data_IF_403730740091
#
_entry.id   IF_403730740091
#
_cell.length_a   1.000
_cell.length_b   1.000
_cell.length_c   1.000
_cell.angle_alpha   90.00
_cell.angle_beta   90.00
_cell.angle_gamma   90.00
#
_symmetry.space_group_name_H-M   'P 1'
#
loop_
_entity.id
_entity.type
_entity.pdbx_description
1 polymer ?
#
# COMPACT_ATOMS: atom_id res chain seq x y z
N UNK A 1 -8.58 -0.42 -34.09
CA UNK A 1 -7.31 -0.71 -32.55
C UNK A 1 -7.89 -0.17 -32.04
N UNK A 2 -8.93 -0.51 -30.87
CA UNK A 2 -9.93 0.21 -29.66
C UNK A 2 -8.60 -0.13 -29.17
N UNK A 3 -7.83 1.11 -28.03
CA UNK A 3 -7.17 0.96 -27.23
C UNK A 3 -8.04 1.05 -26.31
N UNK A 4 -8.69 -0.05 -25.47
CA UNK A 4 -8.98 -0.22 -24.43
C UNK A 4 -8.64 0.49 -23.15
N UNK A 5 -9.46 1.70 -23.01
CA UNK A 5 -9.17 2.43 -21.76
C UNK A 5 -9.84 1.76 -20.76
N UNK A 6 -8.74 1.45 -19.80
CA UNK A 6 -9.04 1.07 -18.65
C UNK A 6 -10.00 1.66 -17.86
N UNK A 7 -11.53 1.53 -17.58
CA UNK A 7 -12.59 2.23 -17.20
C UNK A 7 -11.92 1.58 -16.05
N UNK A 8 -11.77 1.93 -14.85
CA UNK A 8 -11.52 1.92 -13.49
C UNK A 8 -12.98 1.96 -12.92
N UNK A 9 -14.27 1.00 -13.14
CA UNK A 9 -16.00 0.62 -13.02
C UNK A 9 -15.43 0.43 -11.23
N UNK A 10 -15.47 1.32 -10.66
CA UNK A 10 -16.09 0.70 -9.30
C UNK A 10 -17.46 0.57 -9.48
N UNK A 11 -17.45 -0.84 -9.47
CA UNK A 11 -18.86 -1.82 -9.22
C UNK A 11 -19.02 -1.80 -7.79
N UNK A 12 -20.40 -0.29 -7.21
CA UNK A 12 -20.87 -0.50 -6.21
C UNK A 12 -21.86 -1.65 -6.65
N UNK A 13 -21.64 -2.66 -6.31
CA UNK A 13 -23.11 -3.38 -6.32
C UNK A 13 -24.68 -2.75 -5.71
N UNK A 14 -25.53 -2.47 -5.80
CA UNK A 14 -26.31 -1.97 -5.43
C UNK A 14 -26.89 -1.67 -4.27
N UNK A 15 -26.42 -2.66 -3.50
CA UNK A 15 -27.14 -3.02 -1.74
C UNK A 15 -25.79 -3.03 -1.09
N UNK A 16 -24.53 -2.91 -1.56
CA UNK A 16 -23.40 -3.22 -0.61
C UNK A 16 -22.33 -1.90 -0.54
N UNK A 17 -21.86 -2.10 -0.16
CA UNK A 17 -20.90 -0.83 0.33
C UNK A 17 -19.42 -1.57 0.10
N UNK A 18 -18.69 -2.16 -1.00
CA UNK A 18 -18.06 -3.17 -1.63
C UNK A 18 -17.73 -2.27 -3.06
N UNK A 19 -16.53 -2.06 -2.88
CA UNK A 19 -15.78 -1.73 -4.38
C UNK A 19 -15.22 -2.63 -4.72
N UNK A 20 -14.76 -3.31 -6.03
CA UNK A 20 -14.65 -4.10 -6.79
C UNK A 20 -13.51 -3.72 -7.68
N UNK A 21 -12.11 -3.55 -7.78
CA UNK A 21 -11.23 -3.08 -8.33
C UNK A 21 -10.70 -4.81 -8.99
N UNK A 22 -10.90 -4.66 -10.66
CA UNK A 22 -10.07 -5.38 -11.31
C UNK A 22 -8.76 -5.29 -11.21
N UNK A 23 -8.02 -5.94 -11.32
CA UNK A 23 -6.08 -5.83 -11.34
C UNK A 23 -5.00 -7.30 -11.78
N UNK A 24 -4.40 -7.31 -12.32
CA UNK A 24 -3.42 -8.06 -11.93
C UNK A 24 -2.57 -8.41 -10.68
N UNK A 25 -2.19 -9.45 -10.73
CA UNK A 25 -1.41 -9.74 -9.31
C UNK A 25 0.07 -9.63 -9.86
N UNK A 26 0.69 -8.12 -9.80
CA UNK A 26 1.75 -7.80 -10.49
C UNK A 26 2.33 -6.51 -9.77
N UNK A 27 3.24 -5.59 -9.82
CA UNK A 27 3.66 -4.27 -9.17
C UNK A 27 2.10 -3.60 -9.18
N UNK A 28 1.29 -3.56 -10.28
CA UNK A 28 0.37 -2.76 -10.54
C UNK A 28 -0.68 -3.02 -8.99
N UNK A 29 -0.80 -4.24 -8.56
CA UNK A 29 -2.03 -4.36 -7.85
C UNK A 29 -1.29 -4.14 -6.26
N UNK A 30 0.22 -4.16 -5.99
CA UNK A 30 0.95 -3.58 -4.94
C UNK A 30 0.99 -2.12 -4.74
N UNK A 31 0.94 -1.84 -6.01
CA UNK A 31 1.00 0.03 -5.93
C UNK A 31 -0.26 0.47 -5.42
N UNK A 32 -1.72 -0.57 -6.20
CA UNK A 32 -3.02 -0.17 -5.78
C UNK A 32 -3.14 -0.59 -4.34
N UNK A 33 -2.56 -1.37 -3.63
CA UNK A 33 -2.62 -2.05 -2.18
C UNK A 33 -1.96 -0.78 -1.35
N UNK A 34 -0.69 -0.35 -1.83
CA UNK A 34 -0.09 0.56 -0.95
C UNK A 34 -0.90 1.88 -0.97
N UNK A 35 -1.38 2.19 -2.02
CA UNK A 35 -2.01 3.84 -2.45
C UNK A 35 -3.67 3.54 -1.09
N UNK A 36 -4.25 2.06 -1.59
CA UNK A 36 -4.93 2.36 -0.09
C UNK A 36 -4.77 2.14 0.93
N UNK A 37 -3.58 2.02 1.67
CA UNK A 37 -3.52 2.69 2.75
C UNK A 37 -2.90 3.92 2.98
N UNK A 38 -3.19 4.66 1.89
CA UNK A 38 -2.67 6.18 2.30
C UNK A 38 -3.01 6.97 3.66
N UNK A 39 -4.49 6.54 4.07
CA UNK A 39 -4.93 7.48 4.96
C UNK A 39 -3.86 6.71 6.24
N UNK A 40 -3.09 5.92 6.48
CA UNK A 40 -2.37 5.14 7.74
C UNK A 40 -0.95 5.43 7.15
N UNK A 41 -0.22 6.21 6.32
CA UNK A 41 1.31 6.14 5.95
C UNK A 41 0.92 7.74 5.02
N UNK A 42 2.55 8.40 5.43
CA UNK A 42 2.64 9.25 4.34
C UNK A 42 3.53 9.29 3.05
N UNK A 43 3.51 8.29 2.58
CA UNK A 43 4.40 7.71 1.12
C UNK A 43 4.01 8.60 0.12
N UNK A 44 5.60 8.73 0.00
CA UNK A 44 5.70 9.75 -1.50
C UNK A 44 4.83 9.18 -2.51
N UNK A 45 4.75 9.67 -3.80
CA UNK A 45 4.74 8.22 -5.10
C UNK A 45 5.78 7.62 -5.47
N UNK A 46 7.24 8.11 -5.20
CA UNK A 46 8.31 7.00 -5.90
C UNK A 46 8.90 6.16 -4.62
N UNK A 47 8.63 6.54 -3.56
CA UNK A 47 8.44 5.43 -1.64
C UNK A 47 7.31 4.47 -2.62
N UNK A 48 6.18 4.63 -2.97
CA UNK A 48 4.85 3.84 -3.60
C UNK A 48 5.33 2.63 -4.13
N UNK A 49 6.23 3.74 -5.00
CA UNK A 49 6.14 2.33 -6.49
C UNK A 49 7.70 1.15 -5.98
N UNK A 50 8.36 1.87 -5.77
CA UNK A 50 9.64 0.75 -4.99
C UNK A 50 8.96 0.27 -4.34
N UNK A 51 7.81 0.20 -2.72
CA UNK A 51 7.61 -0.43 -2.19
C UNK A 51 6.58 -1.81 -2.76
N UNK A 52 6.12 -1.21 -3.47
CA UNK A 52 5.53 -2.05 -4.09
C UNK A 52 6.13 -3.24 -5.61
N UNK A 53 6.87 -2.46 -5.82
CA UNK A 53 8.19 -3.38 -6.43
C UNK A 53 8.82 -4.53 -5.35
N UNK A 54 9.26 -4.03 -4.32
CA UNK A 54 9.86 -4.77 -3.43
C UNK A 54 8.70 -6.00 -2.76
N UNK A 55 7.61 -5.52 -2.89
CA UNK A 55 6.34 -6.85 -2.44
C UNK A 55 6.21 -7.41 -3.84
N UNK A 56 6.06 -7.19 -5.22
CA UNK A 56 6.05 -8.18 -6.03
C UNK A 56 7.00 -9.05 -5.64
N UNK A 57 8.07 -8.26 -5.86
CA UNK A 57 9.28 -9.39 -5.65
C UNK A 57 9.11 -10.61 -4.89
N UNK A 58 9.15 -10.11 -3.13
CA UNK A 58 8.43 -11.01 -2.39
C UNK A 58 7.70 -11.84 -2.57
N UNK A 59 6.72 -11.55 -2.84
CA UNK A 59 5.36 -12.64 -3.45
C UNK A 59 6.04 -13.93 -4.31
N UNK A 60 6.80 -13.02 -5.25
CA UNK A 60 7.12 -14.00 -6.34
C UNK A 60 8.13 -15.63 -5.16
N UNK A 61 8.91 -15.14 -4.48
CA UNK A 61 10.03 -15.08 -3.67
C UNK A 61 9.64 -16.22 -2.98
N UNK A 62 8.23 -15.91 -2.10
CA UNK A 62 7.48 -16.63 -1.26
C UNK A 62 6.86 -18.24 -1.67
N UNK A 63 6.73 -17.57 -3.22
CA UNK A 63 6.06 -18.81 -4.00
C UNK A 63 7.08 -20.42 -3.93
N UNK A 64 8.48 -19.82 -3.96
CA UNK A 64 9.29 -21.13 -4.26
C UNK A 64 9.93 -20.88 -2.95
N UNK A 65 10.58 -20.08 -1.78
CA UNK A 65 10.79 -20.35 -0.53
C UNK A 65 10.45 -20.29 0.32
N UNK A 66 9.85 -21.33 1.59
CA UNK A 66 9.08 -21.11 2.50
C UNK A 66 9.58 -20.65 3.62
N UNK A 67 10.82 -20.82 3.67
CA UNK A 67 12.01 -19.60 5.02
C UNK A 67 11.49 -18.50 4.66
N UNK A 68 11.36 -17.72 5.72
CA UNK A 68 10.63 -15.94 5.79
C UNK A 68 12.11 -15.10 6.03
N UNK A 69 13.27 -15.77 6.31
CA UNK A 69 14.51 -15.62 6.85
C UNK A 69 15.50 -15.61 5.70
N UNK A 70 14.99 -16.67 4.48
CA UNK A 70 15.81 -16.79 3.47
C UNK A 70 15.32 -16.11 2.38
N UNK A 71 13.95 -15.96 1.96
CA UNK A 71 13.24 -14.61 1.39
C UNK A 71 13.74 -13.39 1.84
N UNK A 72 13.40 -13.07 2.49
CA UNK A 72 14.34 -11.67 3.09
C UNK A 72 15.67 -11.21 2.68
N UNK A 73 16.59 -12.61 2.55
CA UNK A 73 17.75 -12.28 2.57
C UNK A 73 18.23 -12.05 1.37
N UNK A 74 17.41 -12.82 0.36
CA UNK A 74 17.08 -12.88 -1.33
C UNK A 74 16.53 -11.73 -2.13
N UNK A 75 15.94 -11.50 -1.05
CA UNK A 75 14.83 -9.76 -1.59
C UNK A 75 15.96 -8.45 -1.21
N UNK A 76 17.24 -8.90 -0.44
CA UNK A 76 17.98 -8.36 -0.49
C UNK A 76 19.32 -8.11 -1.23
N UNK A 77 19.21 -9.22 -2.16
CA UNK A 77 20.68 -9.14 -3.14
C UNK A 77 20.30 -8.44 -4.25
N UNK A 78 22.01 -8.50 -4.79
CA UNK A 78 21.80 -7.24 -5.80
C UNK A 78 21.33 -7.76 -7.03
N UNK A 79 21.21 -9.02 -7.14
CA UNK A 79 19.96 -9.33 -8.32
C UNK A 79 18.54 -9.11 -8.17
N UNK A 80 18.31 -9.38 -6.72
CA UNK A 80 16.85 -9.01 -6.79
C UNK A 80 16.62 -7.37 -6.76
N UNK A 81 17.27 -6.62 -6.32
CA UNK A 81 17.22 -5.48 -6.41
C UNK A 81 17.49 -4.76 -7.63
N UNK A 82 18.47 -5.41 -8.65
CA UNK A 82 18.32 -5.26 -9.96
C UNK A 82 17.00 -5.38 -10.88
N UNK A 83 16.57 -6.70 -10.31
CA UNK A 83 15.07 -6.78 -11.22
C UNK A 83 14.01 -5.66 -10.93
N UNK A 84 14.19 -5.16 -9.07
CA UNK A 84 13.00 -4.59 -8.86
C UNK A 84 13.62 -2.95 -9.44
N UNK A 85 14.86 -2.64 -9.99
CA UNK A 85 15.13 -1.56 -10.32
C UNK A 85 14.77 -1.69 -12.00
N UNK A 86 14.93 -3.00 -12.44
CA UNK A 86 14.44 -2.40 -13.71
C UNK A 86 13.24 -2.81 -14.00
N UNK A 87 12.51 -3.58 -13.16
CA UNK A 87 10.47 -3.29 -13.15
C UNK A 87 10.12 -2.17 -12.96
N UNK A 88 10.66 -1.06 -12.28
CA UNK A 88 10.23 0.27 -12.18
C UNK A 88 11.19 1.37 -13.03
N UNK A 89 12.36 0.99 -13.61
CA UNK A 89 13.06 1.99 -14.60
C UNK A 89 13.68 2.75 -13.78
N UNK A 90 14.10 2.33 -12.89
CA UNK A 90 14.84 3.40 -11.62
C UNK A 90 16.64 3.26 -11.87
N UNK A 91 17.38 4.17 -11.64
CA UNK A 91 18.51 4.27 -11.61
C UNK A 91 19.04 3.36 -10.75
N UNK A 92 20.18 2.70 -9.86
CA UNK A 92 20.81 2.50 -9.12
C UNK A 92 20.55 3.48 -7.74
N UNK A 93 21.14 4.31 -8.27
CA UNK A 93 21.31 5.75 -7.11
C UNK A 93 19.66 6.21 -6.76
N UNK A 94 18.91 6.44 -7.28
CA UNK A 94 17.47 6.36 -7.37
C UNK A 94 16.80 5.40 -6.29
N UNK A 95 17.24 4.28 -6.51
CA UNK A 95 16.81 2.92 -5.75
C UNK A 95 17.44 3.18 -4.43
N UNK A 96 18.29 3.47 -4.45
CA UNK A 96 19.17 3.58 -3.21
C UNK A 96 18.53 4.76 -1.57
N UNK A 97 18.48 5.76 -3.22
CA UNK A 97 17.82 6.99 -1.90
C UNK A 97 16.65 6.99 -1.40
N UNK A 98 15.68 6.18 -2.62
CA UNK A 98 14.17 6.05 -2.04
C UNK A 98 14.27 4.76 -0.68
N UNK A 99 15.19 3.86 -0.98
CA UNK A 99 14.68 2.69 -0.20
C UNK A 99 15.39 3.33 1.36
N UNK A 100 17.21 4.30 1.45
CA UNK A 100 16.93 4.90 2.42
C UNK A 100 15.55 5.90 3.21
N UNK A 101 14.80 6.35 2.45
CA UNK A 101 13.70 6.89 2.65
C UNK A 101 12.92 6.11 3.83
N UNK A 102 12.34 4.93 2.95
CA UNK A 102 12.07 4.19 3.45
C UNK A 102 12.52 3.47 4.69
N UNK A 103 13.51 3.08 5.05
CA UNK A 103 13.94 2.97 5.88
C UNK A 103 13.89 4.08 7.35
N UNK A 104 14.41 5.02 6.81
CA UNK A 104 14.24 6.47 8.06
C UNK A 104 12.76 6.37 7.85
N UNK A 105 11.72 6.26 7.35
CA UNK A 105 10.02 6.08 7.61
C UNK A 105 9.54 4.65 8.30
N UNK A 106 10.56 3.73 8.53
CA UNK A 106 10.10 2.58 9.24
C UNK A 106 9.53 1.83 8.76
N UNK A 107 9.52 2.16 7.44
CA UNK A 107 8.93 1.04 6.33
C UNK A 107 9.73 -0.46 6.12
N UNK A 108 10.97 -0.06 6.19
CA UNK A 108 11.35 -1.07 6.17
C UNK A 108 12.78 -0.85 7.16
N UNK A 109 12.48 -2.26 8.54
CA UNK A 109 13.37 -2.71 9.54
C UNK A 109 13.59 -3.48 9.66
N UNK A 110 15.68 -3.43 9.85
CA UNK A 110 16.50 -4.53 10.21
C UNK A 110 16.43 -4.91 8.70
N UNK A 111 16.06 -4.44 7.42
CA UNK A 111 16.23 -5.39 6.38
C UNK A 111 15.17 -6.20 5.64
N UNK A 112 13.89 -5.77 6.54
CA UNK A 112 12.34 -6.63 6.19
C UNK A 112 11.44 -5.12 5.89
N UNK A 113 10.61 -5.47 5.16
CA UNK A 113 9.32 -4.64 5.07
C UNK A 113 8.58 -4.90 6.34
N UNK A 114 8.30 -3.80 6.79
CA UNK A 114 7.12 -3.86 7.73
C UNK A 114 5.66 -4.37 7.71
N UNK A 115 5.24 -5.59 8.63
CA UNK A 115 4.16 -6.46 8.20
C UNK A 115 2.51 -6.19 7.98
N UNK A 116 2.64 -4.56 8.39
CA UNK A 116 1.63 -3.42 8.13
C UNK A 116 1.39 -3.43 6.74
N UNK A 117 2.53 -3.47 5.75
CA UNK A 117 1.99 -3.46 4.46
C UNK A 117 2.33 -4.61 3.48
N UNK A 118 2.46 -5.36 4.78
CA UNK A 118 2.33 -7.05 3.37
C UNK A 118 0.97 -7.60 3.31
N UNK A 119 0.16 -7.46 2.34
CA UNK A 119 -0.65 -7.94 1.80
C UNK A 119 -0.94 -9.80 1.76
N UNK A 120 -2.05 -10.29 2.94
CA UNK A 120 -1.67 -11.39 3.10
C UNK A 120 -2.48 -12.00 1.78
N UNK A 121 -1.93 -12.59 0.99
CA UNK A 121 -2.27 -12.88 -0.20
C UNK A 121 -1.45 -14.33 -0.99
N UNK A 122 -2.47 -15.64 -0.81
CA UNK A 122 -1.86 -16.73 -1.34
C UNK A 122 -1.72 -16.57 -2.35
N UNK A 123 -1.09 -17.84 -3.12
CA UNK A 123 -0.53 -18.47 -4.45
C UNK A 123 -2.27 -18.78 -5.19
N UNK A 124 -2.66 -18.56 -5.75
CA UNK A 124 -3.54 -19.24 -6.86
C UNK A 124 -5.14 -18.25 -6.39
N UNK A 125 -5.41 -17.14 -5.20
CA UNK A 125 -6.06 -16.64 -4.72
C UNK A 125 -6.76 -15.57 -5.91
N UNK A 126 -7.73 -15.62 -6.03
CA UNK A 126 -8.70 -15.52 -7.17
C UNK A 126 -9.35 -13.97 -7.24
N UNK A 127 -9.72 -13.41 -6.06
CA UNK A 127 -9.55 -12.19 -5.67
C UNK A 127 -9.34 -11.91 -3.67
N UNK A 128 -8.72 -10.79 -3.41
CA UNK A 128 -8.41 -9.84 -2.31
C UNK A 128 -9.45 -9.26 -1.61
N UNK A 129 -9.71 -9.55 -0.40
CA UNK A 129 -10.59 -8.26 0.99
C UNK A 129 -9.95 -8.49 1.74
N UNK A 130 -9.79 -6.78 1.72
CA UNK A 130 -9.50 -6.32 3.28
C UNK A 130 -10.76 -5.37 3.66
N UNK A 131 -10.68 -5.50 4.91
CA UNK A 131 -11.88 -4.28 5.73
C UNK A 131 -11.19 -3.15 6.48
N UNK A 132 -11.76 -2.05 5.80
CA UNK A 132 -11.41 -0.53 6.84
C UNK A 132 -12.44 -0.55 7.84
N UNK A 133 -12.48 -0.62 9.19
CA UNK A 133 -13.24 -0.34 10.49
C UNK A 133 -13.02 1.37 10.44
N UNK A 134 -14.68 1.80 10.70
CA UNK A 134 -14.17 3.28 11.21
C UNK A 134 -14.83 3.61 12.63
N UNK A 135 -14.56 3.33 13.69
CA UNK A 135 -14.76 3.67 14.75
C UNK A 135 -15.16 4.79 15.04
N UNK A 136 -16.45 5.17 14.83
CA UNK A 136 -17.20 6.78 15.40
C UNK A 136 -17.43 6.82 17.18
N UNK A 137 -16.87 7.86 17.21
CA UNK A 137 -16.57 8.88 18.94
C UNK A 137 -17.45 9.48 18.95
N UNK A 138 -18.98 9.51 19.22
CA UNK A 138 -19.39 9.80 19.39
C UNK A 138 -19.18 11.26 20.54
N UNK A 139 -18.46 11.57 20.96
CA UNK A 139 -17.69 12.41 21.97
C UNK A 139 -17.18 13.33 20.97
N UNK A 140 -16.97 13.41 19.88
CA UNK A 140 -16.42 14.43 19.10
C UNK A 140 -17.21 15.28 18.40
N UNK A 141 -19.02 15.16 18.86
CA UNK A 141 -19.86 15.72 18.20
C UNK A 141 -20.54 16.85 19.07
N UNK A 142 -20.35 16.26 20.51
CA UNK A 142 -20.59 17.26 21.83
C UNK A 142 -19.38 18.28 22.07
N UNK A 143 -18.85 18.84 21.32
CA UNK A 143 -17.69 19.84 21.40
C UNK A 143 -17.74 21.59 21.03
N UNK A 144 -18.49 20.77 19.07
CA UNK A 144 -18.48 22.32 18.35
C UNK A 144 -19.82 22.71 18.77
N UNK A 145 -21.36 22.47 19.63
CA UNK A 145 -22.56 22.96 20.10
C UNK A 145 -21.99 23.69 21.35
N UNK A 146 -20.74 23.98 21.86
CA UNK A 146 -20.38 24.70 23.32
C UNK A 146 -19.64 25.89 22.52
N UNK A 147 -19.37 26.44 21.76
CA UNK A 147 -18.98 27.45 20.86
C UNK A 147 -19.71 28.64 20.19
N UNK A 148 -21.13 27.88 20.07
CA UNK A 148 -22.05 28.93 19.88
C UNK A 148 -23.13 29.94 21.08
N UNK A 149 -23.09 29.54 22.02
CA UNK A 149 -23.76 30.16 23.06
C UNK A 149 -22.66 31.23 23.95
N UNK A 150 -21.43 31.58 23.43
CA UNK A 150 -20.97 32.52 24.03
C UNK A 150 -20.92 34.15 23.69
N UNK A 151 -21.88 34.19 22.41
CA UNK A 151 -22.26 35.62 22.19
C UNK A 151 -23.33 36.40 21.65
N UNK A 152 -24.40 36.23 22.79
CA UNK A 152 -25.23 36.87 23.26
C UNK A 152 -26.15 37.43 24.36
N UNK A 153 -24.90 37.75 24.58
CA UNK A 153 -25.53 38.75 26.16
C UNK A 153 -24.11 39.76 26.44
N UNK A 154 -24.18 41.01 25.53
CA UNK A 154 -24.01 42.35 26.20
C UNK A 154 -24.18 43.55 25.21
N UNK A 155 -25.30 43.95 25.49
CA UNK A 155 -25.96 45.42 24.97
C UNK A 155 -26.15 45.93 26.00
#
# INVERSE_FOLDING_TARGET
METAKSQNKFDLSKNSNVARVKCALDVGFFYKWISFLTPFHKLTRSERQVLAAFLNKRFELTQLIRDENIVNNVLNSVESRKDIRDSIGYSNLKLNAVVSQLKKGGVIVDNKIDKRYIPNIKPGTSHYRFTILFDIDDSYTSRDDLHEQTNSEDS
#
